data_IF_771547360647
#
_entry.id   IF_771547360647
#
_cell.length_a   1.000
_cell.length_b   1.000
_cell.length_c   1.000
_cell.angle_alpha   90.00
_cell.angle_beta   90.00
_cell.angle_gamma   90.00
#
_symmetry.space_group_name_H-M   'P 1'
#
loop_
_entity.id
_entity.type
_entity.pdbx_description
1 polymer ?
#
# COMPACT_ATOMS: atom_id res chain seq x y z
N UNK A 1 44.81 -76.36 30.87
CA UNK A 1 45.15 -75.80 29.93
C UNK A 1 44.15 -75.88 28.72
N UNK A 2 43.00 -75.31 27.68
CA UNK A 2 42.99 -74.95 26.60
C UNK A 2 42.01 -73.80 26.50
N UNK A 3 42.04 -73.19 25.45
CA UNK A 3 41.90 -71.20 25.82
C UNK A 3 40.56 -70.99 25.73
N UNK A 4 39.83 -70.11 25.95
CA UNK A 4 38.89 -68.77 25.34
C UNK A 4 38.25 -69.68 23.99
N UNK A 5 37.12 -69.46 23.42
CA UNK A 5 36.68 -69.00 22.31
C UNK A 5 36.58 -67.66 22.12
N UNK A 6 36.88 -66.98 21.43
CA UNK A 6 37.29 -65.27 20.99
C UNK A 6 36.82 -65.59 19.20
N UNK A 7 35.60 -64.89 19.09
CA UNK A 7 35.32 -64.30 17.87
C UNK A 7 33.57 -64.41 18.11
N UNK A 8 33.08 -63.18 18.62
CA UNK A 8 32.39 -62.21 18.19
C UNK A 8 32.76 -61.68 16.89
N UNK A 9 32.69 -62.33 15.91
CA UNK A 9 33.09 -61.65 14.52
C UNK A 9 31.60 -60.79 14.13
N UNK A 10 31.15 -59.69 14.79
CA UNK A 10 30.79 -58.78 13.93
C UNK A 10 30.84 -58.67 12.31
N UNK A 11 30.51 -59.68 11.95
CA UNK A 11 30.49 -59.18 10.34
C UNK A 11 29.78 -57.78 9.88
N UNK A 12 30.63 -57.27 10.21
CA UNK A 12 30.09 -56.11 9.25
C UNK A 12 29.76 -56.03 7.63
N UNK A 13 28.76 -56.76 6.91
CA UNK A 13 28.32 -57.32 5.85
C UNK A 13 28.88 -55.83 5.19
N UNK A 14 29.54 -56.39 4.41
CA UNK A 14 30.13 -54.90 3.53
C UNK A 14 28.74 -54.60 2.24
N UNK A 15 27.92 -53.73 2.42
CA UNK A 15 26.73 -53.86 1.54
C UNK A 15 27.54 -54.53 -0.13
N UNK A 16 26.88 -55.50 -0.23
CA UNK A 16 26.99 -56.52 -2.21
C UNK A 16 26.75 -54.83 -3.38
N UNK A 17 27.46 -54.91 -4.18
CA UNK A 17 27.82 -53.88 -5.32
C UNK A 17 26.25 -53.41 -5.68
N UNK A 18 25.66 -54.51 -5.91
CA UNK A 18 23.81 -54.30 -6.38
C UNK A 18 23.30 -53.19 -5.50
N UNK A 19 23.40 -53.60 -3.78
CA UNK A 19 22.80 -52.87 -3.00
C UNK A 19 23.76 -51.33 -2.90
N UNK A 20 24.93 -51.24 -3.01
CA UNK A 20 25.43 -49.44 -3.31
C UNK A 20 24.75 -49.15 -4.89
N UNK A 21 24.24 -49.96 -5.78
CA UNK A 21 24.06 -49.79 -7.03
C UNK A 21 22.52 -48.90 -6.49
N UNK A 22 22.01 -49.64 -6.20
CA UNK A 22 20.17 -49.42 -5.74
C UNK A 22 20.24 -48.06 -4.82
N UNK A 23 21.19 -48.06 -3.82
CA UNK A 23 21.34 -46.94 -3.26
C UNK A 23 21.53 -45.43 -3.91
N UNK A 24 22.72 -45.57 -5.01
CA UNK A 24 22.72 -44.24 -5.67
C UNK A 24 21.75 -44.26 -6.65
N UNK A 25 20.73 -44.93 -7.20
CA UNK A 25 19.82 -44.87 -7.81
C UNK A 25 18.60 -43.97 -7.50
N UNK A 26 18.56 -44.67 -6.43
CA UNK A 26 17.49 -43.84 -5.39
C UNK A 26 17.67 -42.45 -4.55
N UNK A 27 19.28 -42.15 -4.28
CA UNK A 27 19.90 -41.11 -4.21
C UNK A 27 19.55 -40.05 -5.25
N UNK A 28 19.73 -40.38 -6.19
CA UNK A 28 19.72 -39.51 -7.84
C UNK A 28 18.25 -39.55 -8.29
N UNK A 29 17.39 -40.67 -7.96
CA UNK A 29 15.82 -40.08 -8.37
C UNK A 29 15.27 -39.44 -6.88
N UNK A 30 15.83 -39.01 -5.58
CA UNK A 30 15.69 -38.08 -4.83
C UNK A 30 16.37 -37.08 -5.41
N UNK A 31 17.34 -36.62 -6.11
CA UNK A 31 17.54 -35.84 -6.28
C UNK A 31 17.18 -34.69 -7.34
N UNK A 32 16.58 -35.92 -8.30
CA UNK A 32 15.62 -35.16 -9.08
C UNK A 32 14.12 -34.62 -8.55
N UNK A 33 13.93 -35.15 -7.71
CA UNK A 33 12.70 -34.87 -7.05
C UNK A 33 12.82 -33.53 -6.37
N UNK A 34 14.11 -33.28 -5.54
CA UNK A 34 14.73 -32.12 -5.01
C UNK A 34 14.30 -30.92 -6.12
N UNK A 35 15.61 -31.19 -7.57
CA UNK A 35 15.59 -30.37 -8.37
C UNK A 35 14.33 -29.88 -8.79
N UNK A 36 13.13 -30.96 -9.31
CA UNK A 36 11.87 -30.47 -9.74
C UNK A 36 11.29 -29.48 -9.34
N UNK A 37 11.33 -29.71 -7.43
CA UNK A 37 10.45 -28.70 -6.57
C UNK A 37 11.49 -27.53 -6.40
N UNK A 38 12.60 -27.44 -6.88
CA UNK A 38 13.44 -25.99 -6.84
C UNK A 38 12.99 -25.15 -7.91
N UNK A 39 13.32 -26.06 -9.08
CA UNK A 39 12.46 -25.43 -10.68
C UNK A 39 10.87 -24.58 -9.98
N UNK A 40 9.63 -25.29 -9.61
CA UNK A 40 8.58 -24.97 -9.00
C UNK A 40 8.56 -23.63 -8.08
N UNK A 41 9.37 -24.11 -6.93
CA UNK A 41 9.87 -22.52 -6.09
C UNK A 41 10.28 -21.71 -6.75
N UNK A 42 11.65 -21.95 -7.96
CA UNK A 42 12.04 -20.36 -8.92
C UNK A 42 10.42 -20.16 -9.45
N UNK A 43 9.98 -20.48 -10.15
CA UNK A 43 8.10 -20.22 -11.01
C UNK A 43 7.65 -19.66 -9.80
N UNK A 44 7.54 -20.31 -9.10
CA UNK A 44 6.16 -19.73 -8.01
C UNK A 44 7.19 -17.85 -7.41
N UNK A 45 8.43 -18.21 -7.21
CA UNK A 45 9.18 -16.47 -6.88
C UNK A 45 9.19 -15.47 -8.61
N UNK A 46 9.63 -16.09 -8.95
CA UNK A 46 9.13 -15.35 -9.90
C UNK A 46 7.78 -14.67 -10.55
N UNK A 47 6.97 -15.28 -10.37
CA UNK A 47 5.49 -14.75 -10.15
C UNK A 47 4.99 -13.82 -9.34
N UNK A 48 5.56 -14.40 -8.03
CA UNK A 48 5.34 -13.00 -7.47
C UNK A 48 6.00 -12.44 -7.08
N UNK A 49 7.22 -12.48 -7.80
CA UNK A 49 7.97 -10.93 -7.89
C UNK A 49 7.25 -9.70 -9.08
N UNK A 50 6.96 -10.27 -10.15
CA UNK A 50 5.98 -9.79 -10.88
C UNK A 50 4.90 -8.86 -10.19
N UNK A 51 4.09 -9.95 -9.86
CA UNK A 51 2.92 -9.39 -8.65
C UNK A 51 3.30 -8.38 -7.63
N UNK A 52 4.66 -8.15 -7.32
CA UNK A 52 4.99 -7.12 -6.48
C UNK A 52 5.25 -6.11 -7.24
N UNK A 53 6.02 -6.29 -8.11
CA UNK A 53 6.28 -4.76 -9.65
C UNK A 53 4.98 -4.60 -9.68
N UNK A 54 3.97 -5.12 -10.21
CA UNK A 54 2.38 -4.40 -10.61
C UNK A 54 1.58 -3.81 -9.13
N UNK A 55 1.67 -4.43 -8.13
CA UNK A 55 1.24 -4.04 -6.96
C UNK A 55 1.93 -2.36 -6.74
N UNK A 56 3.05 -2.38 -6.82
CA UNK A 56 3.86 -1.43 -6.45
C UNK A 56 3.49 0.11 -7.34
N UNK A 57 3.49 -0.57 -8.54
CA UNK A 57 3.35 0.75 -9.64
C UNK A 57 1.62 0.78 -9.26
N UNK A 58 0.66 0.40 -9.41
CA UNK A 58 -0.65 0.26 -9.24
C UNK A 58 -0.36 1.59 -7.83
N UNK A 59 0.03 1.06 -6.35
CA UNK A 59 0.55 2.19 -5.30
C UNK A 59 1.54 3.52 -5.69
N UNK A 60 2.05 3.55 -6.66
CA UNK A 60 2.84 4.71 -7.06
C UNK A 60 1.91 5.95 -7.79
N UNK A 61 0.66 5.37 -8.63
CA UNK A 61 0.11 5.59 -9.71
C UNK A 61 -1.18 6.26 -8.54
N UNK A 62 -1.66 5.27 -7.82
CA UNK A 62 -2.34 5.85 -6.60
C UNK A 62 -2.11 7.01 -5.98
N UNK A 63 -0.99 7.01 -5.27
CA UNK A 63 -0.74 8.24 -4.86
C UNK A 63 -0.45 9.74 -5.72
N UNK A 64 -0.10 9.28 -7.03
CA UNK A 64 -0.01 10.22 -7.60
C UNK A 64 -1.66 10.97 -8.18
N UNK A 65 -2.46 10.17 -8.57
CA UNK A 65 -3.49 10.32 -8.53
C UNK A 65 -4.63 11.42 -7.19
N UNK A 66 -4.15 10.57 -5.88
CA UNK A 66 -4.48 11.14 -5.13
C UNK A 66 -3.79 13.00 -4.74
N UNK A 67 -3.04 12.89 -4.91
CA UNK A 67 -1.84 14.25 -4.89
C UNK A 67 -2.61 15.13 -5.69
N UNK A 68 -2.70 14.88 -7.26
CA UNK A 68 -3.87 15.63 -8.00
C UNK A 68 -4.91 15.72 -7.55
N UNK A 69 -5.63 14.91 -7.11
CA UNK A 69 -7.22 15.13 -6.46
C UNK A 69 -7.20 16.38 -5.29
N UNK A 70 -6.42 16.24 -4.30
CA UNK A 70 -5.89 17.41 -3.46
C UNK A 70 -5.32 18.70 -3.80
N UNK A 71 -4.73 18.60 -4.78
CA UNK A 71 -3.99 19.83 -5.66
C UNK A 71 -5.53 20.53 -6.50
N UNK A 72 -6.47 20.08 -7.00
CA UNK A 72 -7.42 20.23 -7.18
C UNK A 72 -8.11 20.73 -6.50
N UNK A 73 -8.39 19.82 -5.46
CA UNK A 73 -9.38 20.42 -4.43
C UNK A 73 -8.93 21.35 -3.41
N UNK A 74 -7.80 22.03 -3.15
CA UNK A 74 -7.40 23.05 -2.38
C UNK A 74 -7.27 24.60 -3.59
N UNK A 75 -6.84 24.00 -5.32
CA UNK A 75 -7.42 25.03 -6.15
C UNK A 75 -9.15 25.35 -5.98
N UNK A 76 -10.11 24.86 -5.76
CA UNK A 76 -11.66 24.75 -5.56
C UNK A 76 -11.70 25.52 -4.22
N UNK A 77 -11.33 24.75 -3.53
CA UNK A 77 -11.47 25.81 -1.70
C UNK A 77 -11.10 27.12 -2.15
N UNK A 78 -9.66 27.44 -2.62
CA UNK A 78 -9.10 28.65 -2.59
C UNK A 78 -10.15 29.41 -3.02
N UNK A 79 -10.56 29.15 -4.35
CA UNK A 79 -11.72 29.99 -5.50
C UNK A 79 -13.08 30.20 -4.69
N UNK A 80 -13.45 29.19 -4.11
CA UNK A 80 -14.47 29.73 -3.03
C UNK A 80 -14.23 30.35 -1.74
N UNK A 81 -13.26 30.53 -1.27
CA UNK A 81 -12.65 31.69 0.08
C UNK A 81 -12.95 32.73 -1.11
N UNK A 82 -12.11 32.77 -1.89
CA UNK A 82 -12.17 34.12 -3.26
C UNK A 82 -13.59 34.80 -3.11
N UNK A 83 -14.65 33.98 -3.73
CA UNK A 83 -16.01 34.51 -3.94
C UNK A 83 -16.52 35.21 -2.78
N UNK A 84 -16.19 34.26 -1.91
CA UNK A 84 -16.90 34.54 -0.21
C UNK A 84 -16.25 36.06 0.07
N UNK A 85 -15.24 35.87 0.16
CA UNK A 85 -14.58 37.19 0.45
C UNK A 85 -15.06 38.63 -0.46
N UNK A 86 -15.43 38.28 -1.98
CA UNK A 86 -15.82 39.23 -2.60
C UNK A 86 -17.34 39.40 -2.17
N UNK A 87 -18.44 38.50 -1.61
CA UNK A 87 -19.16 38.31 -1.31
C UNK A 87 -19.68 39.18 -0.48
N UNK A 88 -18.73 38.90 1.14
CA UNK A 88 -18.88 39.37 1.67
C UNK A 88 -18.68 41.12 1.95
N UNK A 89 -17.73 41.70 0.82
CA UNK A 89 -17.39 42.50 1.08
C UNK A 89 -18.78 43.62 0.36
N UNK A 90 -19.30 43.05 -0.29
CA UNK A 90 -20.18 43.94 -1.33
C UNK A 90 -21.42 43.77 -0.68
N UNK A 91 -22.26 42.88 0.46
CA UNK A 91 -22.70 42.62 1.37
C UNK A 91 -22.51 43.91 2.02
N UNK A 92 -20.96 44.20 2.69
CA UNK A 92 -20.73 45.44 3.82
C UNK A 92 -20.98 46.78 2.95
N UNK A 93 -20.35 46.88 1.51
CA UNK A 93 -21.10 47.97 0.88
C UNK A 93 -22.16 48.48 0.71
N UNK A 94 -22.87 47.41 0.89
CA UNK A 94 -24.35 47.52 0.72
C UNK A 94 -25.20 47.63 1.95
N UNK A 95 -24.83 47.30 3.21
CA UNK A 95 -25.27 47.61 4.25
C UNK A 95 -24.82 49.04 4.71
N UNK A 96 -24.76 50.38 3.94
CA UNK A 96 -24.19 51.49 4.18
C UNK A 96 -25.20 52.02 3.57
N UNK A 97 -26.76 51.47 3.04
CA UNK A 97 -27.16 52.07 2.18
C UNK A 97 -29.07 51.77 2.87
N UNK A 98 -29.79 53.12 3.21
CA UNK A 98 -30.83 53.37 3.75
C UNK A 98 -31.98 51.84 3.57
N UNK A 99 -31.80 50.98 2.29
CA UNK A 99 -33.12 49.85 2.62
C UNK A 99 -31.77 48.55 2.13
N UNK A 100 -31.13 47.58 2.77
CA UNK A 100 -30.95 46.50 1.78
C UNK A 100 -31.83 45.58 1.31
N UNK A 101 -31.71 45.17 -0.07
CA UNK A 101 -32.26 44.17 -0.45
C UNK A 101 -32.45 42.92 -0.01
N UNK A 102 -33.79 42.05 0.26
CA UNK A 102 -33.82 40.87 0.43
C UNK A 102 -32.85 40.25 0.06
N UNK A 103 -32.41 39.61 -1.40
CA UNK A 103 -31.13 38.96 -1.41
C UNK A 103 -29.90 39.49 -0.81
N UNK A 104 -29.35 40.51 -0.93
CA UNK A 104 -28.27 40.81 0.27
C UNK A 104 -27.99 40.27 1.88
N UNK A 105 -29.48 40.33 2.19
CA UNK A 105 -29.57 39.15 3.90
C UNK A 105 -29.76 38.08 3.40
N UNK A 106 -30.12 37.53 2.45
CA UNK A 106 -30.01 36.12 2.13
C UNK A 106 -28.87 35.44 1.81
N UNK A 107 -28.05 36.24 0.69
CA UNK A 107 -26.66 36.34 0.65
C UNK A 107 -25.71 36.11 2.51
N UNK A 108 -26.21 37.16 3.15
CA UNK A 108 -25.27 37.39 3.81
C UNK A 108 -25.38 35.80 5.12
N UNK A 109 -26.45 35.50 5.08
CA UNK A 109 -27.11 34.32 5.83
C UNK A 109 -26.43 32.89 5.49
N UNK A 110 -26.15 32.89 3.78
CA UNK A 110 -25.57 32.00 2.99
C UNK A 110 -23.99 31.91 3.44
N UNK A 111 -23.39 33.05 3.49
CA UNK A 111 -22.05 32.60 4.12
C UNK A 111 -21.82 32.38 5.27
N UNK A 112 -22.89 32.96 5.98
CA UNK A 112 -22.33 32.37 7.71
C UNK A 112 -22.82 30.95 7.72
N UNK A 113 -23.78 30.61 6.98
CA UNK A 113 -24.01 28.98 7.14
C UNK A 113 -22.78 28.20 6.37
N UNK A 114 -22.33 28.76 5.23
CA UNK A 114 -21.25 27.96 4.67
C UNK A 114 -19.62 28.07 5.76
N UNK A 115 -19.42 29.89 6.69
CA UNK A 115 -18.69 29.51 7.42
C UNK A 115 -19.06 28.44 9.06
N UNK A 116 -20.25 28.52 9.20
CA UNK A 116 -20.17 27.50 10.46
C UNK A 116 -20.08 26.16 9.90
N UNK A 117 -20.50 25.86 8.86
CA UNK A 117 -20.14 24.35 8.26
C UNK A 117 -18.73 23.69 7.81
N UNK A 118 -17.73 24.73 7.95
CA UNK A 118 -16.45 24.76 7.71
C UNK A 118 -16.08 24.42 6.29
N UNK A 119 -16.78 25.02 4.89
CA UNK A 119 -16.91 25.12 3.75
C UNK A 119 -15.97 26.63 3.28
N UNK A 120 -15.66 27.27 4.67
CA UNK A 120 -14.73 28.19 4.04
C UNK A 120 -13.69 28.03 4.96
N UNK A 121 -12.24 28.60 4.16
CA UNK A 121 -11.18 27.86 5.13
C UNK A 121 -11.23 29.30 6.04
N UNK A 122 -11.57 28.98 7.53
CA UNK A 122 -11.68 29.74 8.22
C UNK A 122 -10.07 30.41 8.18
N UNK A 123 -9.75 31.50 8.05
CA UNK A 123 -8.47 32.69 8.30
C UNK A 123 -8.04 32.12 9.43
N UNK A 124 -7.09 31.17 9.94
CA UNK A 124 -6.89 31.44 11.41
C UNK A 124 -6.68 32.86 11.66
N UNK A 125 -7.05 33.61 12.49
CA UNK A 125 -6.53 34.65 13.07
C UNK A 125 -4.65 34.74 13.00
N UNK A 126 -4.11 35.02 12.69
CA UNK A 126 -2.76 35.59 12.40
C UNK A 126 -2.68 36.62 13.42
N UNK A 127 -2.67 35.60 14.60
CA UNK A 127 -2.41 36.67 16.01
C UNK A 127 -0.94 36.64 15.69
N UNK A 128 -0.39 37.98 15.73
CA UNK A 128 1.10 38.17 15.74
C UNK A 128 1.61 37.44 17.23
#
# INVERSE_FOLDING_TARGET
MTSPDPKSRKTAILPDRGDLIAELAGRLEALDALLNRLEDAERQAADASEHLIRTRRWQEDTVRTIQEERARMRQRQHALDELADHARAAVEALAHHRSLPREVHELAVELQVLDAAGFLTRRGSRSR
#
